data_IF_639237803303
#
_entry.id   IF_639237803303
#
_cell.length_a   1.000
_cell.length_b   1.000
_cell.length_c   1.000
_cell.angle_alpha   90.00
_cell.angle_beta   90.00
_cell.angle_gamma   90.00
#
_symmetry.space_group_name_H-M   'P 1'
#
loop_
_entity.id
_entity.type
_entity.pdbx_description
1 polymer ?
#
# COMPACT_ATOMS: atom_id res chain seq x y z
N UNK A 1 -13.28 0.32 8.98
CA UNK A 1 -12.86 0.37 7.45
C UNK A 1 -12.04 -0.88 6.92
N UNK A 2 -12.32 -2.22 6.61
CA UNK A 2 -11.57 -3.05 6.24
C UNK A 2 -10.71 -2.25 5.19
N UNK A 3 -9.31 -2.54 5.07
CA UNK A 3 -8.30 -2.43 4.37
C UNK A 3 -7.78 -3.80 3.78
N UNK A 4 -8.17 -4.26 2.53
CA UNK A 4 -7.63 -5.40 1.86
C UNK A 4 -6.94 -5.02 1.01
N UNK A 5 -6.42 -4.14 1.19
CA UNK A 5 -5.40 -3.59 -0.31
C UNK A 5 -4.25 -3.98 -0.12
N UNK A 6 -3.79 -4.25 -1.04
CA UNK A 6 -1.77 -5.42 -0.97
C UNK A 6 -0.96 -4.06 -0.63
N UNK A 7 0.25 -4.32 0.16
CA UNK A 7 1.14 -3.68 0.48
C UNK A 7 2.43 -4.91 0.61
N UNK A 8 3.46 -3.84 -0.27
CA UNK A 8 4.78 -4.67 -0.62
C UNK A 8 5.71 -4.03 0.12
N UNK A 9 6.60 -4.48 1.22
CA UNK A 9 7.57 -3.71 1.27
C UNK A 9 8.88 -4.64 1.34
N UNK A 10 9.74 -3.76 0.64
CA UNK A 10 10.80 -4.49 0.31
C UNK A 10 12.35 -3.69 0.81
N UNK A 11 13.36 -3.98 1.07
CA UNK A 11 14.77 -3.43 1.39
C UNK A 11 15.11 -2.81 0.30
N UNK A 12 15.50 -1.46 0.08
CA UNK A 12 16.23 -0.78 -1.20
C UNK A 12 17.83 -0.71 -0.38
N UNK A 13 18.93 -1.40 -0.98
CA UNK A 13 20.43 -1.27 -1.05
C UNK A 13 20.75 -0.05 -0.99
N UNK A 14 20.37 0.69 -2.42
CA UNK A 14 20.88 2.20 -2.42
C UNK A 14 20.24 3.09 -1.79
N UNK A 15 18.94 2.89 -1.00
CA UNK A 15 18.85 4.13 -0.27
C UNK A 15 18.70 3.44 1.35
N UNK A 16 19.14 2.15 1.73
CA UNK A 16 19.42 1.80 2.83
C UNK A 16 17.88 1.72 3.75
N UNK A 17 17.08 1.61 3.09
CA UNK A 17 15.58 1.81 3.84
C UNK A 17 14.81 0.69 3.28
N UNK A 18 13.49 0.57 3.39
CA UNK A 18 12.44 0.02 3.53
C UNK A 18 11.16 0.24 2.71
N UNK A 19 11.12 0.18 0.76
CA UNK A 19 10.89 0.96 0.06
C UNK A 19 8.95 0.24 0.46
N UNK A 20 7.84 1.10 0.13
CA UNK A 20 6.52 0.05 0.36
C UNK A 20 5.97 0.82 -1.20
N UNK A 21 5.34 -0.33 -1.94
CA UNK A 21 4.68 -0.36 -2.95
C UNK A 21 2.95 -0.62 -2.37
N UNK A 22 2.11 -0.19 -3.35
CA UNK A 22 0.63 -0.05 -3.07
C UNK A 22 0.06 -0.57 -4.65
N UNK A 23 0.28 -1.89 -4.96
CA UNK A 23 0.53 -2.20 -6.63
C UNK A 23 -1.18 -2.40 -7.00
N UNK A 24 -1.90 -1.85 -5.69
CA UNK A 24 -3.71 -1.84 -6.59
C UNK A 24 -3.69 -0.31 -7.01
N UNK A 25 -3.11 0.60 -6.75
CA UNK A 25 -3.40 1.30 -7.01
C UNK A 25 -2.36 2.02 -8.03
N UNK A 26 -2.60 2.48 -9.39
CA UNK A 26 -1.99 3.07 -10.14
C UNK A 26 -1.30 3.96 -9.78
N UNK A 27 0.00 4.23 -10.48
CA UNK A 27 1.09 5.34 -10.57
C UNK A 27 2.45 4.89 -10.28
N UNK A 28 3.22 5.74 -9.09
CA UNK A 28 4.21 5.40 -8.44
C UNK A 28 4.74 4.10 -8.47
N UNK A 29 5.38 3.27 -8.64
CA UNK A 29 6.26 2.37 -8.33
C UNK A 29 6.00 2.34 -6.86
N UNK A 30 6.48 3.04 -6.26
CA UNK A 30 7.16 3.17 -4.48
C UNK A 30 6.29 4.44 -4.30
N UNK A 31 5.20 4.30 -2.72
CA UNK A 31 4.26 5.30 -2.71
C UNK A 31 5.25 5.49 -1.42
N UNK A 32 5.94 5.21 -0.53
CA UNK A 32 6.66 5.60 0.60
C UNK A 32 7.75 4.97 1.36
N UNK A 33 8.21 5.02 2.18
CA UNK A 33 9.19 4.20 2.79
C UNK A 33 8.96 4.27 4.40
N UNK A 34 10.33 3.27 4.79
CA UNK A 34 10.21 3.23 6.37
C UNK A 34 11.63 3.05 6.81
N UNK A 35 12.30 3.13 7.64
CA UNK A 35 13.74 2.49 8.54
C UNK A 35 13.01 1.07 9.18
N UNK A 36 12.37 0.80 9.49
CA UNK A 36 11.96 -0.68 10.15
C UNK A 36 10.75 -0.86 9.53
N UNK A 37 10.15 -2.16 9.33
CA UNK A 37 9.20 -3.16 8.99
C UNK A 37 8.11 -2.34 9.71
N UNK A 38 7.83 -1.67 10.54
CA UNK A 38 6.93 -1.51 11.41
C UNK A 38 6.12 0.22 10.91
N UNK A 39 7.71 1.01 11.01
CA UNK A 39 7.74 1.95 10.85
C UNK A 39 7.43 2.21 8.86
N UNK A 40 7.73 1.18 7.78
CA UNK A 40 7.12 1.12 6.65
C UNK A 40 5.25 0.58 6.21
N UNK A 41 5.31 0.21 7.53
CA UNK A 41 3.63 -0.32 7.31
C UNK A 41 2.67 0.76 7.77
N UNK A 42 3.05 1.48 8.65
CA UNK A 42 2.51 2.58 9.16
C UNK A 42 2.42 3.84 8.06
N UNK A 43 4.11 4.17 7.86
CA UNK A 43 3.74 4.95 6.49
C UNK A 43 3.12 4.41 5.20
N UNK A 44 3.11 3.14 4.78
CA UNK A 44 2.01 2.48 3.87
C UNK A 44 0.75 2.81 4.18
N UNK A 45 0.28 2.59 5.41
CA UNK A 45 -1.35 2.66 5.88
C UNK A 45 -1.65 3.98 5.46
N UNK A 46 -0.66 5.40 6.27
CA UNK A 46 -1.23 6.39 5.83
C UNK A 46 -1.72 6.83 4.27
N UNK A 47 -0.41 6.32 3.69
CA UNK A 47 -0.56 7.19 2.09
C UNK A 47 -2.07 5.96 1.87
N UNK A 48 -2.10 4.87 1.95
CA UNK A 48 -3.67 4.12 1.72
C UNK A 48 -4.59 5.00 2.19
N UNK A 49 -4.25 5.22 3.29
CA UNK A 49 -5.92 6.10 3.45
C UNK A 49 -5.82 7.24 2.99
N UNK A 50 -4.99 8.36 2.41
CA UNK A 50 -5.13 9.49 2.03
C UNK A 50 -4.96 8.86 0.41
N UNK A 51 -5.23 8.24 0.04
CA UNK A 51 -5.46 7.86 -1.47
C UNK A 51 -6.86 7.51 -1.28
N UNK A 52 -7.48 6.90 -0.58
CA UNK A 52 -8.93 6.46 -0.51
C UNK A 52 -10.26 7.63 -0.46
N UNK A 53 -9.04 8.78 0.75
CA UNK A 53 -9.79 10.04 0.79
C UNK A 53 -9.88 10.49 -0.66
N UNK A 54 -8.57 10.53 -1.34
CA UNK A 54 -8.66 11.46 -2.76
C UNK A 54 -9.16 11.12 -3.63
N UNK A 55 -10.20 9.49 -3.88
CA UNK A 55 -11.09 8.99 -4.17
C UNK A 55 -12.06 9.47 -3.94
N UNK A 56 -12.40 9.23 -3.33
CA UNK A 56 -13.43 9.94 -2.35
C UNK A 56 -14.06 10.94 -3.06
N UNK A 57 -13.03 11.90 -2.56
CA UNK A 57 -13.43 13.24 -3.02
C UNK A 57 -13.33 13.49 -4.22
N UNK A 58 -12.94 13.11 -5.35
CA UNK A 58 -13.00 12.93 -6.76
C UNK A 58 -13.70 12.25 -7.31
N UNK A 59 -14.97 11.47 -6.27
CA UNK A 59 -15.85 10.98 -6.89
C UNK A 59 -15.22 9.34 -8.06
N UNK A 60 -14.29 9.27 -7.84
CA UNK A 60 -13.93 8.02 -8.57
C UNK A 60 -13.79 6.76 -7.92
N UNK A 61 -14.16 5.93 -8.66
CA UNK A 61 -14.34 4.22 -8.00
C UNK A 61 -12.63 3.33 -7.45
N UNK A 62 -12.69 3.11 -6.69
CA UNK A 62 -11.27 2.82 -5.72
C UNK A 62 -11.16 1.44 -6.63
N UNK A 63 -9.96 0.95 -6.89
CA UNK A 63 -9.76 -0.25 -7.03
C UNK A 63 -10.24 -1.31 -6.20
N UNK A 64 -10.08 -2.51 -7.44
CA UNK A 64 -10.51 -3.98 -6.26
C UNK A 64 -9.35 -3.94 -5.61
N UNK A 65 -9.50 -4.75 -4.33
CA UNK A 65 -8.40 -5.12 -3.97
C UNK A 65 -7.62 -6.53 -4.09
N UNK A 66 -6.51 -6.69 -4.47
CA UNK A 66 -5.93 -8.01 -4.60
C UNK A 66 -5.91 -8.83 -3.46
N UNK A 67 -7.16 -10.14 -3.18
CA UNK A 67 -6.81 -10.63 -2.40
C UNK A 67 -6.51 -12.18 -2.69
N UNK A 68 -6.21 -12.67 -1.55
CA UNK A 68 -6.26 -14.50 -2.16
C UNK A 68 -7.44 -15.15 -0.99
N UNK A 69 -8.06 -15.63 -1.58
CA UNK A 69 -8.95 -16.68 -0.72
C UNK A 69 -8.46 -18.06 -1.34
N UNK A 70 -7.75 -18.74 -0.52
CA UNK A 70 -7.38 -20.11 -0.13
C UNK A 70 -8.02 -21.38 0.34
N UNK A 71 -8.87 -22.20 -0.30
CA UNK A 71 -9.37 -23.51 0.42
C UNK A 71 -8.30 -24.37 1.44
N UNK A 72 -7.88 -24.35 2.53
CA UNK A 72 -7.32 -25.33 3.10
C UNK A 72 -8.66 -26.60 3.18
N UNK A 73 -8.08 -27.16 3.02
CA UNK A 73 -8.60 -28.50 3.33
C UNK A 73 -8.19 -29.47 4.58
#
# INVERSE_FOLDING_TARGET
>A
MSLKYQMIIQWSEEDNLYLVALPDFPGQKWSTHGNTYEEAATNGREVLELLIESYSQRNLPLPEPTTINLEVA
#
